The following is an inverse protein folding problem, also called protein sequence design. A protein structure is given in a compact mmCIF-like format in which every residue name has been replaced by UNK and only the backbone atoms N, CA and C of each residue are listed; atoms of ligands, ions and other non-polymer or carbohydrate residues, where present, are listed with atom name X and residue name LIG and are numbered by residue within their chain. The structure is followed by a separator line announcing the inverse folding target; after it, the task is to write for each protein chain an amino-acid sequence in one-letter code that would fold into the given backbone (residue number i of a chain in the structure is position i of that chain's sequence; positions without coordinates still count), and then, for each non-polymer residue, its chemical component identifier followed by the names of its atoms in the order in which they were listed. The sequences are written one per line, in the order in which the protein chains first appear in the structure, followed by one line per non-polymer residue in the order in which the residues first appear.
data_IF_725322598280
#
_entry.id   IF_725322598280
#
_cell.length_a   1.000
_cell.length_b   1.000
_cell.length_c   1.000
_cell.angle_alpha   90.00
_cell.angle_beta   90.00
_cell.angle_gamma   90.00
#
_symmetry.space_group_name_H-M   'P 1'
#
loop_
_entity.id
_entity.type
_entity.pdbx_description
1 polymer ?
#
# COMPACT_ATOMS: atom_id res chain seq x y z
N UNK A 1 8.30 -18.40 -12.52
CA UNK A 1 8.12 -17.09 -12.54
C UNK A 1 8.08 -16.88 -10.53
N UNK A 2 8.82 -15.66 -10.61
CA UNK A 2 9.35 -15.03 -8.62
C UNK A 2 8.78 -13.95 -8.29
N UNK A 3 7.77 -13.56 -7.76
CA UNK A 3 7.01 -12.41 -7.48
C UNK A 3 7.54 -12.05 -6.10
N UNK A 4 7.77 -10.73 -5.64
CA UNK A 4 7.81 -10.46 -4.81
C UNK A 4 7.28 -9.06 -4.45
N UNK A 5 6.59 -9.21 -3.17
CA UNK A 5 5.90 -8.21 -2.61
C UNK A 5 6.31 -7.31 -1.30
N UNK A 6 6.20 -6.00 -1.31
CA UNK A 6 6.42 -5.15 -0.58
C UNK A 6 5.40 -4.24 0.21
N UNK A 7 4.99 -3.93 1.15
CA UNK A 7 4.24 -3.21 1.67
C UNK A 7 4.22 -2.84 3.65
N UNK A 8 4.46 -1.44 3.99
CA UNK A 8 4.61 -0.94 5.10
C UNK A 8 3.32 -1.45 5.65
N UNK A 9 2.33 -1.97 5.51
CA UNK A 9 1.40 -2.14 6.71
C UNK A 9 0.72 -3.76 6.10
N UNK A 10 -0.59 -3.77 6.39
CA UNK A 10 -1.21 -5.46 5.83
C UNK A 10 -1.41 -5.33 4.69
N UNK A 11 -2.35 -4.18 4.36
CA UNK A 11 -3.41 -3.79 2.88
C UNK A 11 -4.07 -4.73 2.96
N UNK A 12 -4.25 -5.38 1.44
CA UNK A 12 -4.54 -6.28 1.13
C UNK A 12 -3.43 -7.34 0.67
N UNK A 13 -1.92 -7.27 0.91
CA UNK A 13 -0.80 -7.46 0.58
C UNK A 13 -1.10 -9.26 1.12
N UNK A 14 -1.62 -9.27 2.11
CA UNK A 14 -1.40 -10.69 2.65
C UNK A 14 -2.24 -11.69 2.07
N UNK A 15 -3.78 -10.69 1.53
CA UNK A 15 -4.53 -11.83 0.55
C UNK A 15 -3.90 -11.97 -0.89
N UNK A 16 -3.40 -10.84 -1.39
CA UNK A 16 -2.24 -10.94 -2.64
C UNK A 16 -1.14 -11.91 -2.52
N UNK A 17 -0.58 -11.62 -1.59
CA UNK A 17 0.56 -12.89 -1.09
C UNK A 17 0.40 -14.47 -1.35
N UNK A 18 -1.07 -14.28 -0.09
CA UNK A 18 -1.57 -16.19 -0.11
C UNK A 18 -1.95 -16.31 -1.66
N UNK A 19 -2.67 -15.43 -2.43
CA UNK A 19 -2.96 -16.12 -3.76
C UNK A 19 -2.00 -16.09 -4.75
N UNK A 20 -0.68 -15.49 -4.49
CA UNK A 20 0.30 -15.56 -5.71
C UNK A 20 1.20 -17.01 -5.17
N UNK A 21 0.77 -17.02 -3.55
CA UNK A 21 1.76 -18.46 -3.05
C UNK A 21 1.27 -19.38 -3.06
N UNK A 22 -0.76 -19.56 -3.20
CA UNK A 22 -1.11 -20.72 -3.71
C UNK A 22 -0.58 -21.52 -5.64
N UNK A 23 -0.35 -20.25 -6.09
CA UNK A 23 -0.26 -20.36 -7.53
C UNK A 23 1.85 -20.95 -7.62
N UNK A 24 2.13 -21.15 -6.85
CA UNK A 24 3.32 -21.51 -7.36
C UNK A 24 4.76 -20.29 -6.88
N UNK A 25 4.15 -19.12 -6.90
CA UNK A 25 5.11 -17.96 -7.51
C UNK A 25 5.42 -17.46 -6.37
N UNK A 26 4.51 -16.77 -5.36
CA UNK A 26 5.70 -16.35 -4.24
C UNK A 26 6.68 -16.40 -3.63
N UNK A 27 7.76 -15.56 -4.35
CA UNK A 27 9.54 -15.37 -3.28
C UNK A 27 9.35 -14.76 -2.37
N UNK A 28 8.96 -14.01 -2.31
CA UNK A 28 9.44 -13.20 -0.67
C UNK A 28 7.91 -12.23 -1.18
N UNK A 29 8.02 -11.92 0.80
CA UNK A 29 6.78 -10.99 1.07
C UNK A 29 7.53 -10.68 1.84
N UNK A 30 7.62 -8.86 2.18
CA UNK A 30 8.15 -7.56 2.69
C UNK A 30 7.43 -6.94 3.36
N UNK A 31 7.10 -6.65 4.70
CA UNK A 31 6.19 -6.16 5.24
C UNK A 31 6.76 -5.36 6.38
N UNK A 32 5.91 -4.23 7.05
CA UNK A 32 6.02 -3.26 8.05
C UNK A 32 5.50 -4.22 9.19
N UNK A 33 5.13 -5.24 9.58
CA UNK A 33 4.44 -5.86 10.80
C UNK A 33 4.03 -7.28 9.94
N UNK A 34 4.33 -8.56 10.98
CA UNK A 34 3.94 -9.97 10.43
C UNK A 34 3.85 -10.68 11.35
N UNK A 35 2.38 -10.90 12.40
CA UNK A 35 2.19 -11.41 13.24
C UNK A 35 1.99 -12.97 12.92
N UNK A 36 2.42 -13.76 13.20
CA UNK A 36 2.22 -15.52 13.56
C UNK A 36 1.07 -15.95 13.93
N UNK A 37 0.46 -15.67 15.25
CA UNK A 37 -0.74 -15.99 16.00
C UNK A 37 -1.81 -15.48 14.89
N UNK A 38 -1.99 -14.14 14.78
CA UNK A 38 -3.13 -13.46 14.02
C UNK A 38 -2.88 -13.59 12.77
N UNK A 39 -2.03 -13.47 11.97
CA UNK A 39 -2.11 -13.56 10.97
C UNK A 39 -1.75 -15.05 9.97
N UNK A 40 -1.34 -15.77 10.92
CA UNK A 40 -1.08 -16.92 9.94
C UNK A 40 -2.35 -18.08 10.19
N UNK A 41 -3.29 -17.97 11.13
CA UNK A 41 -4.76 -18.03 11.13
C UNK A 41 -5.62 -18.01 10.20
N UNK A 42 -5.34 -16.77 9.61
CA UNK A 42 -6.06 -15.83 8.59
C UNK A 42 -5.64 -15.86 7.13
N UNK A 43 -4.49 -15.94 7.02
CA UNK A 43 -3.69 -16.44 6.40
C UNK A 43 -3.11 -17.43 5.48
N UNK A 44 -2.61 -18.22 4.93
CA UNK A 44 -1.56 -19.18 4.44
C UNK A 44 -0.33 -18.95 3.61
N UNK A 45 0.43 -18.29 4.81
CA UNK A 45 1.25 -18.16 3.85
C UNK A 45 2.44 -18.80 4.34
N UNK A 46 3.31 -19.03 3.94
CA UNK A 46 4.71 -19.59 4.75
C UNK A 46 5.69 -18.29 5.30
N UNK A 47 6.52 -18.79 6.01
CA UNK A 47 6.88 -18.23 7.11
C UNK A 47 7.94 -17.98 6.30
N UNK A 48 8.98 -18.66 5.89
CA UNK A 48 10.38 -19.20 5.40
C UNK A 48 10.15 -17.60 4.45
N UNK A 49 9.20 -17.21 3.24
CA UNK A 49 8.94 -16.08 2.71
C UNK A 49 9.12 -15.16 2.87
N UNK A 50 8.61 -14.58 4.63
CA UNK A 50 8.81 -13.42 5.32
C UNK A 50 9.48 -12.71 5.58
N UNK A 51 9.93 -11.49 5.29
CA UNK A 51 10.90 -10.54 6.04
C UNK A 51 10.22 -9.45 6.24
N UNK A 52 10.01 -9.29 8.09
CA UNK A 52 9.34 -8.26 8.63
C UNK A 52 10.01 -7.77 9.54
N UNK A 53 9.91 -6.19 9.61
CA UNK A 53 10.49 -4.86 10.36
C UNK A 53 9.40 -4.26 10.63
N UNK A 54 9.13 -4.08 12.26
CA UNK A 54 8.35 -3.52 13.17
C UNK A 54 8.74 -2.41 13.15
N UNK A 55 10.38 -1.78 13.42
CA UNK A 55 11.27 -0.60 14.08
C UNK A 55 10.48 0.32 13.41
N UNK A 56 10.51 0.90 11.56
CA UNK A 56 9.32 1.62 10.93
C UNK A 56 8.45 1.82 11.14
N UNK A 57 7.45 1.04 11.40
CA UNK A 57 6.31 1.18 11.96
C UNK A 57 5.81 1.67 13.55
N UNK A 58 6.62 0.93 14.46
CA UNK A 58 6.72 1.90 15.87
C UNK A 58 7.25 3.22 15.79
N UNK A 59 8.25 3.13 15.33
CA UNK A 59 8.67 5.14 15.19
C UNK A 59 7.88 5.99 14.11
N UNK A 60 7.16 5.56 13.67
CA UNK A 60 5.97 6.23 12.70
C UNK A 60 5.16 6.73 13.93
N UNK A 61 4.77 5.38 14.93
CA UNK A 61 3.82 5.79 15.72
C UNK A 61 3.47 6.25 17.28
N UNK A 62 5.03 6.42 17.19
CA UNK A 62 5.71 6.78 18.69
C UNK A 62 4.87 8.33 19.23
N UNK A 63 4.73 9.06 18.41
CA UNK A 63 4.56 10.24 18.28
C UNK A 63 3.12 10.57 18.81
N UNK A 64 2.34 9.69 18.58
CA UNK A 64 0.56 9.97 18.82
C UNK A 64 0.18 8.74 20.41
N UNK A 65 1.56 8.41 20.63
CA UNK A 65 1.87 7.99 22.05
C UNK A 65 1.68 8.79 22.78
N UNK A 66 2.43 9.74 22.73
CA UNK A 66 3.00 11.09 23.82
C UNK A 66 2.04 12.22 23.77
N UNK A 67 1.41 12.38 24.71
CA UNK A 67 0.09 13.89 24.68
C UNK A 67 0.93 15.03 24.33
N UNK A 68 0.70 16.07 22.66
CA UNK A 68 1.62 17.18 23.27
C UNK A 68 2.55 16.81 22.13
N UNK A 69 3.02 15.49 21.31
CA UNK A 69 3.86 15.47 20.46
C UNK A 69 3.71 14.94 19.38
N UNK A 70 1.88 14.88 18.96
CA UNK A 70 0.66 14.76 17.83
C UNK A 70 1.37 15.47 16.21
N UNK A 71 2.13 16.75 16.79
CA UNK A 71 2.43 17.41 15.70
C UNK A 71 4.12 16.92 14.82
N UNK A 72 4.42 16.04 15.58
CA UNK A 72 5.51 15.01 14.48
C UNK A 72 5.10 14.46 13.94
N UNK A 73 4.02 13.42 14.09
CA UNK A 73 3.50 12.59 13.44
C UNK A 73 3.46 12.50 11.75
N UNK A 74 3.18 13.60 10.63
CA UNK A 74 3.90 14.26 9.90
C UNK A 74 5.38 13.60 9.36
N UNK A 75 6.06 14.38 10.00
CA UNK A 75 7.68 13.83 9.85
C UNK A 75 7.86 12.81 10.07
N UNK A 76 7.81 12.30 11.44
CA UNK A 76 8.49 10.79 11.86
C UNK A 76 7.43 10.12 10.97
N UNK A 77 6.16 9.97 10.28
CA UNK A 77 5.72 9.30 9.19
C UNK A 77 6.83 8.95 8.01
N UNK A 78 6.71 10.20 7.48
CA UNK A 78 7.55 10.34 6.46
C UNK A 78 9.26 9.28 6.51
N UNK A 79 9.64 9.53 7.43
CA UNK A 79 11.09 9.46 8.14
C UNK A 79 10.71 7.53 7.91
N UNK A 80 9.63 7.39 8.56
CA UNK A 80 9.69 5.48 8.73
C UNK A 80 9.51 5.25 7.32
N UNK A 81 8.56 5.96 6.43
CA UNK A 81 8.75 5.10 5.15
C UNK A 81 9.69 5.24 4.58
N UNK A 82 10.27 6.03 4.60
CA UNK A 82 11.15 6.06 4.03
C UNK A 82 12.96 5.07 4.64
N UNK A 83 12.69 4.74 5.63
CA UNK A 83 13.73 3.91 6.39
C UNK A 83 12.97 2.23 6.30
N UNK A 84 11.53 2.21 6.00
CA UNK A 84 11.25 1.54 5.38
C UNK A 84 11.53 0.40 3.98
N UNK A 85 11.33 1.80 3.62
CA UNK A 85 11.53 1.36 1.66
C UNK A 85 13.34 1.28 1.56
N UNK A 86 14.12 2.02 2.41
CA UNK A 86 15.91 1.32 2.30
C UNK A 86 15.82 0.21 2.65
N UNK A 87 15.54 -0.23 3.78
CA UNK A 87 15.27 -1.64 4.63
C UNK A 87 14.53 -2.79 3.34
N UNK A 88 13.57 -2.56 2.71
CA UNK A 88 12.44 -3.50 1.97
C UNK A 88 13.60 -3.48 0.74
N UNK A 89 14.44 -2.54 0.06
CA UNK A 89 15.48 -2.61 -0.83
C UNK A 89 16.50 -3.45 -1.32
N UNK A 90 16.88 -3.75 0.38
CA UNK A 90 17.93 -4.33 0.66
C UNK A 90 17.34 -5.76 0.84
N UNK A 91 16.65 -5.87 0.33
CA UNK A 91 16.03 -7.87 0.65
C UNK A 91 15.72 -8.06 -0.32
N UNK A 92 15.38 -7.29 -1.28
CA UNK A 92 15.51 -7.86 -3.00
C UNK A 92 16.51 -8.65 -3.65
N UNK A 93 15.78 -9.08 -4.44
CA UNK A 93 16.49 -10.16 -5.50
C UNK A 93 15.95 -10.13 -6.57
N UNK A 94 16.95 -10.98 -7.24
CA UNK A 94 16.25 -10.80 -8.93
C UNK A 94 14.97 -11.55 -8.95
N UNK A 95 13.99 -11.19 -9.51
CA UNK A 95 13.12 -11.87 -9.19
C UNK A 95 11.78 -11.06 -10.69
N UNK A 96 10.85 -11.56 -11.37
CA UNK A 96 10.13 -11.47 -12.82
C UNK A 96 9.39 -10.16 -11.98
N UNK A 97 9.24 -9.90 -11.79
CA UNK A 97 7.97 -9.11 -10.90
C UNK A 97 7.88 -8.78 -9.67
N UNK A 98 8.11 -7.18 -9.26
CA UNK A 98 8.15 -6.74 -7.87
C UNK A 98 6.32 -5.73 -7.92
N UNK A 99 5.88 -6.38 -6.23
CA UNK A 99 4.47 -5.17 -6.30
C UNK A 99 5.11 -4.30 -4.86
N UNK A 100 5.00 -3.33 -5.26
CA UNK A 100 4.87 -2.29 -4.11
C UNK A 100 3.45 -1.41 -3.97
N UNK A 101 3.87 -0.64 -2.41
CA UNK A 101 2.90 0.09 -2.43
C UNK A 101 3.42 1.74 -2.54
N UNK A 102 2.34 1.98 -2.92
CA UNK A 102 2.43 3.82 -2.93
C UNK A 102 2.67 4.66 -1.29
N UNK A 103 3.85 5.64 -1.88
CA UNK A 103 4.30 6.21 -0.46
C UNK A 103 5.12 5.56 0.27
N UNK A 104 5.90 3.92 0.19
CA UNK A 104 6.72 3.80 0.48
C UNK A 104 7.43 2.83 -0.32
N UNK A 105 8.19 2.57 -1.52
CA UNK A 105 8.30 1.68 -2.35
C UNK A 105 9.34 2.68 -3.34
N UNK A 106 9.81 3.77 -3.24
CA UNK A 106 10.20 4.54 -4.20
C UNK A 106 11.74 3.46 -4.20
N UNK A 107 12.83 3.58 -3.52
CA UNK A 107 13.88 2.64 -3.49
C UNK A 107 13.88 1.55 -4.38
N UNK A 108 12.98 0.56 -3.39
CA UNK A 108 12.53 -0.81 -4.17
C UNK A 108 12.49 -0.99 -5.21
N UNK A 109 11.34 -0.07 -5.90
CA UNK A 109 11.21 -0.30 -7.69
C UNK A 109 11.98 0.42 -8.11
N UNK A 110 12.95 0.71 -7.87
CA UNK A 110 14.31 1.36 -8.89
C UNK A 110 15.18 0.06 -9.10
N UNK A 111 15.40 -0.40 -7.38
CA UNK A 111 16.48 -1.60 -6.88
C UNK A 111 15.56 -2.59 -8.21
N UNK A 112 14.30 -2.81 -7.84
CA UNK A 112 13.72 -4.09 -8.91
C UNK A 112 13.75 -4.06 -10.16
N UNK A 113 13.98 -2.96 -10.37
CA UNK A 113 13.99 -2.64 -11.99
C UNK A 113 14.98 -2.74 -12.42
N UNK A 114 16.37 -2.52 -11.95
CA UNK A 114 17.80 -2.91 -12.10
C UNK A 114 18.08 -4.15 -11.87
N UNK A 115 16.98 -4.98 -11.45
CA UNK A 115 17.92 -6.31 -11.08
C UNK A 115 16.30 -7.42 -12.42
N UNK A 116 16.09 -6.43 -12.92
CA UNK A 116 14.97 -6.80 -14.54
C UNK A 116 13.66 -7.27 -13.97
N UNK A 117 13.40 -7.26 -13.46
CA UNK A 117 11.96 -7.11 -12.74
C UNK A 117 10.72 -5.94 -13.38
N UNK A 118 9.44 -6.61 -13.70
CA UNK A 118 8.09 -5.62 -14.16
C UNK A 118 7.91 -5.13 -12.45
N UNK A 119 7.62 -4.25 -12.98
CA UNK A 119 7.06 -3.57 -11.31
C UNK A 119 5.58 -3.03 -11.70
N UNK A 120 5.41 -3.63 -10.05
CA UNK A 120 3.59 -3.28 -10.81
C UNK A 120 3.61 -2.21 -9.14
N UNK A 121 3.52 -1.07 -9.06
CA UNK A 121 2.54 -0.62 -7.94
C UNK A 121 1.14 -0.20 -7.51
N UNK A 122 0.78 -0.74 -6.55
CA UNK A 122 -0.17 -0.62 -5.71
C UNK A 122 -0.98 0.81 -5.37
N UNK A 123 -1.90 1.20 -5.69
CA UNK A 123 -2.16 2.31 -5.20
C UNK A 123 -3.86 2.22 -4.85
N UNK A 124 -4.17 2.40 -4.03
CA UNK A 124 -6.08 2.21 -3.40
C UNK A 124 -6.51 3.71 -3.29
N UNK A 125 -5.92 4.62 -3.76
CA UNK A 125 -6.64 6.17 -3.65
C UNK A 125 -6.68 6.71 -4.68
N UNK A 126 -7.68 7.46 -5.05
CA UNK A 126 -7.37 8.95 -6.09
C UNK A 126 -5.76 8.86 -6.24
N UNK A 127 -5.63 9.49 -7.40
CA UNK A 127 -4.02 10.15 -7.75
C UNK A 127 -3.65 11.28 -6.47
N UNK A 128 -2.61 11.35 -6.06
CA UNK A 128 -2.43 11.93 -5.10
C UNK A 128 -2.61 13.41 -4.86
N UNK A 129 -2.45 13.96 -6.33
CA UNK A 129 -2.96 14.98 -6.39
C UNK A 129 -4.41 15.45 -6.59
N UNK A 130 -5.24 14.69 -7.03
CA UNK A 130 -6.42 14.71 -6.93
C UNK A 130 -7.19 14.70 -5.35
N UNK A 131 -6.38 13.84 -4.56
CA UNK A 131 -7.19 12.76 -3.35
C UNK A 131 -7.01 14.90 -2.62
N UNK A 132 -5.59 15.54 -3.23
CA UNK A 132 -5.03 16.59 -2.66
C UNK A 132 -6.05 17.75 -2.70
N UNK A 133 -6.45 17.85 -3.86
CA UNK A 133 -7.31 19.01 -4.42
C UNK A 133 -8.54 18.67 -3.67
N UNK A 134 -8.79 17.23 -3.43
CA UNK A 134 -10.17 16.88 -3.01
C UNK A 134 -10.59 17.18 -1.34
N UNK A 135 -9.69 17.31 -0.65
CA UNK A 135 -8.99 17.00 0.56
C UNK A 135 -9.13 18.86 0.72
N UNK A 136 -8.41 19.33 -0.08
CA UNK A 136 -8.24 21.00 0.28
C UNK A 136 -9.70 21.70 0.34
N UNK A 137 -10.63 21.28 -0.88
CA UNK A 137 -11.99 21.87 -1.09
C UNK A 137 -13.26 21.38 0.10
N UNK A 138 -13.43 20.17 0.46
CA UNK A 138 -14.06 20.12 1.66
C UNK A 138 -13.46 20.96 3.06
N UNK A 139 -12.41 20.73 3.10
CA UNK A 139 -11.89 21.33 4.60
C UNK A 139 -12.18 22.89 4.29
N UNK A 140 -12.30 23.63 3.45
CA UNK A 140 -12.48 24.66 3.38
C UNK A 140 -14.22 24.88 3.47
N UNK A 141 -14.68 24.17 2.63
CA UNK A 141 -16.27 24.18 2.65
C UNK A 141 -16.66 24.03 4.59
N UNK A 142 -15.94 22.95 4.70
CA UNK A 142 -16.35 22.74 6.27
C UNK A 142 -16.05 24.07 7.41
N UNK A 143 -14.98 25.12 6.53
CA UNK A 143 -14.41 26.34 7.74
C UNK A 143 -13.40 25.51 8.74
N UNK A 144 -12.57 23.96 8.47
CA UNK A 144 -11.53 22.73 8.68
C UNK A 144 -10.37 23.53 8.22
N UNK A 145 -9.66 23.59 9.83
CA UNK A 145 -7.51 24.52 9.31
C UNK A 145 -7.11 23.12 8.78
N UNK A 146 -6.89 21.88 8.46
CA UNK A 146 -6.13 20.64 8.40
C UNK A 146 -6.43 20.00 6.73
N UNK A 147 -5.96 20.51 5.86
CA UNK A 147 -5.86 19.19 4.90
C UNK A 147 -4.42 19.89 4.74
N UNK A 148 -3.50 18.88 5.04
CA UNK A 148 -2.00 18.64 4.69
C UNK A 148 -1.89 17.42 4.17
N UNK A 149 -2.00 16.88 2.99
CA UNK A 149 -1.39 16.09 2.48
C UNK A 149 0.38 16.28 2.52
N UNK A 150 1.14 15.37 3.35
CA UNK A 150 2.49 16.08 3.32
C UNK A 150 3.44 16.25 1.77
N UNK A 151 3.33 17.35 1.89
CA UNK A 151 4.36 17.44 0.24
C UNK A 151 5.36 16.89 -0.16
N UNK A 152 5.93 16.11 0.61
CA UNK A 152 7.25 15.22 0.43
C UNK A 152 6.71 13.93 0.61
N UNK A 153 5.31 12.97 0.76
CA UNK A 153 4.69 12.52 0.41
C UNK A 153 3.74 12.65 -0.92
N UNK A 154 3.57 13.44 -1.17
CA UNK A 154 2.86 14.29 -2.52
C UNK A 154 4.33 14.02 -3.51
N UNK A 155 5.51 14.16 -3.61
CA UNK A 155 6.71 14.32 -4.86
C UNK A 155 7.75 13.29 -4.58
N UNK A 156 7.42 11.98 -3.45
CA UNK A 156 7.53 10.75 -3.71
C UNK A 156 6.59 9.84 -4.05
N UNK A 157 5.20 9.82 -4.35
CA UNK A 157 4.37 9.33 -4.90
C UNK A 157 4.10 9.67 -6.85
N UNK A 158 4.55 11.18 -6.51
CA UNK A 158 5.07 11.10 -8.22
C UNK A 158 5.87 10.68 -8.45
N UNK A 159 7.16 10.40 -7.75
CA UNK A 159 8.37 9.87 -8.46
C UNK A 159 8.30 8.69 -8.43
N UNK A 160 7.57 8.06 -7.76
CA UNK A 160 6.52 6.51 -7.68
C UNK A 160 6.07 6.04 -9.04
N UNK A 161 5.06 7.06 -9.32
CA UNK A 161 4.26 6.56 -10.45
C UNK A 161 5.08 6.60 -11.47
N UNK A 162 6.14 7.36 -11.89
CA UNK A 162 7.06 7.76 -12.73
C UNK A 162 8.12 6.31 -13.17
N UNK A 163 8.67 5.86 -11.37
CA UNK A 163 9.02 4.26 -11.96
C UNK A 163 8.97 3.14 -12.23
N UNK A 164 7.61 3.51 -11.91
CA UNK A 164 6.87 2.25 -11.92
C UNK A 164 6.65 1.52 -13.34
N UNK A 165 6.60 0.21 -13.51
CA UNK A 165 6.32 -0.18 -15.12
C UNK A 165 4.59 0.17 -15.13
N UNK A 166 3.58 -0.28 -14.45
CA UNK A 166 2.27 -0.38 -13.93
C UNK A 166 2.30 -0.25 -12.72
N UNK A 167 0.75 0.54 -12.62
CA UNK A 167 -0.23 0.80 -11.57
C UNK A 167 -1.26 0.56 -11.39
N UNK A 168 -1.02 -0.51 -10.15
CA UNK A 168 -2.61 -0.78 -9.60
C UNK A 168 -3.39 -0.60 -8.92
N UNK A 169 -5.11 -0.25 -9.59
CA UNK A 169 -5.55 0.25 -9.12
C UNK A 169 -7.35 0.19 -9.03
N UNK A 170 -8.24 0.37 -8.32
CA UNK A 170 -9.61 -0.19 -7.57
C UNK A 170 -10.82 -0.37 -8.16
N UNK A 171 -10.54 1.18 -8.74
CA UNK A 171 -11.72 1.54 -9.58
C UNK A 171 -11.54 2.54 -10.81
N UNK A 172 -12.75 2.92 -11.20
CA UNK A 172 -12.90 3.60 -12.66
C UNK A 172 -12.71 5.22 -12.21
N UNK A 173 -13.03 5.83 -10.36
CA UNK A 173 -12.87 6.80 -9.88
C UNK A 173 -11.56 7.28 -10.20
N UNK A 174 -10.97 5.91 -9.70
CA UNK A 174 -9.31 6.37 -9.25
C UNK A 174 -8.39 6.41 -11.00
N UNK A 175 -9.39 5.32 -11.47
CA UNK A 175 -8.69 5.89 -12.87
C UNK A 175 -8.61 6.76 -13.56
N UNK A 176 -9.98 7.23 -13.64
CA UNK A 176 -10.15 8.74 -14.28
C UNK A 176 -9.30 9.62 -13.55
N UNK A 177 -9.31 10.04 -12.31
CA UNK A 177 -8.18 11.19 -11.45
C UNK A 177 -6.53 11.22 -12.26
N UNK A 178 -6.50 9.55 -12.12
CA UNK A 178 -5.12 9.53 -13.11
C UNK A 178 -4.85 9.86 -14.42
N UNK A 179 -5.76 9.22 -15.18
CA UNK A 179 -5.66 10.24 -16.51
C UNK A 179 -5.73 11.47 -16.36
N UNK A 180 -6.79 12.21 -15.63
CA UNK A 180 -7.00 13.34 -15.56
C UNK A 180 -5.60 14.30 -15.20
N UNK A 181 -4.78 13.39 -14.21
CA UNK A 181 -3.15 14.39 -14.29
C UNK A 181 -2.17 13.63 -14.64
N UNK A 182 -2.70 13.32 -15.84
CA UNK A 182 -1.40 12.82 -17.04
C UNK A 182 -0.85 11.50 -17.05
N UNK A 183 -1.54 10.31 -15.64
CA UNK A 183 -0.67 9.22 -16.19
C UNK A 183 -0.97 8.40 -17.49
N UNK A 184 -0.38 7.83 -18.09
CA UNK A 184 -0.96 6.74 -19.74
C UNK A 184 -1.73 5.70 -19.20
N UNK A 185 -2.73 5.74 -19.97
CA UNK A 185 -3.87 4.85 -19.79
C UNK A 185 -3.37 3.42 -19.63
N UNK A 186 -2.11 2.72 -20.59
CA UNK A 186 -1.67 2.03 -20.72
C UNK A 186 -0.54 1.38 -19.71
N UNK A 187 -0.48 2.37 -18.71
CA UNK A 187 0.34 1.84 -17.34
C UNK A 187 -0.86 1.31 -16.55
N UNK A 188 -2.24 1.96 -16.76
CA UNK A 188 -3.07 1.71 -15.48
C UNK A 188 -3.69 0.02 -15.41
N UNK A 189 -3.80 -0.80 -14.47
CA UNK A 189 -4.35 -1.67 -14.69
C UNK A 189 -5.34 -1.75 -13.35
N UNK A 190 -6.70 -1.74 -14.06
CA UNK A 190 -7.92 -1.67 -12.93
C UNK A 190 -7.94 -3.18 -12.32
N UNK A 191 -7.76 -3.52 -11.35
CA UNK A 191 -8.20 -4.83 -10.59
C UNK A 191 -9.40 -4.14 -8.82
N UNK A 192 -10.56 -4.00 -9.33
CA UNK A 192 -11.09 -4.32 -8.20
C UNK A 192 -10.81 -5.22 -7.29
N UNK A 193 -11.14 -4.80 -6.12
CA UNK A 193 -10.53 -5.71 -3.95
C UNK A 193 -11.72 -6.73 -4.10
N UNK A 194 -11.65 -7.81 -4.43
CA UNK A 194 -11.70 -8.80 -4.02
C UNK A 194 -11.96 -9.36 -2.54
N UNK A 195 -13.17 -10.11 -1.62
CA UNK A 195 -13.18 -10.65 -0.35
C UNK A 195 -13.43 -12.23 -0.42
N UNK A 196 -13.17 -12.54 1.02
CA UNK A 196 -13.20 -14.35 0.70
C UNK A 196 -15.00 -14.50 0.83
N UNK A 197 -15.18 -15.19 0.27
CA UNK A 197 -16.65 -15.92 0.36
C UNK A 197 -16.94 -16.77 1.96
N UNK A 198 -15.86 -17.28 2.13
CA UNK A 198 -15.71 -18.18 3.35
C UNK A 198 -16.48 -17.89 4.18
N UNK A 199 -15.67 -15.68 4.52
CA UNK A 199 -15.88 -15.03 5.60
C UNK A 199 -17.61 -14.06 5.44
N UNK A 200 -17.84 -14.23 4.45
CA UNK A 200 -18.91 -13.04 3.38
C UNK A 200 -19.41 -14.24 2.65
N UNK A 201 -20.44 -14.27 3.56
CA UNK A 201 -21.38 -15.13 3.16
C UNK A 201 -23.08 -14.71 3.61
N UNK A 202 -24.26 -14.87 2.72
CA UNK A 202 -25.14 -14.20 3.04
C UNK A 202 -25.65 -15.23 4.48
N UNK A 203 -26.44 -14.45 5.46
CA UNK A 203 -26.53 -15.23 6.61
C UNK A 203 -27.84 -15.16 6.62
N UNK A 204 -29.14 -16.03 7.17
CA UNK A 204 -30.79 -15.60 7.22
C UNK A 204 -31.04 -14.76 8.55
N UNK A 205 -31.84 -13.78 7.90
CA UNK A 205 -32.05 -12.53 8.85
C UNK A 205 -32.93 -12.99 9.84
N UNK A 206 -32.71 -12.51 10.98
CA UNK A 206 -33.67 -13.58 11.87
C UNK A 206 -34.77 -12.39 12.14
N UNK A 207 -34.87 -11.02 11.86
CA UNK A 207 -35.18 -10.29 12.15
C UNK A 207 -35.79 -8.97 10.58
N UNK A 208 -37.13 -8.23 10.98
CA UNK A 208 -37.40 -7.21 9.96
C UNK A 208 -36.44 -5.33 10.40
N UNK A 209 -35.50 -5.46 11.42
CA UNK A 209 -34.76 -4.70 11.61
C UNK A 209 -33.63 -4.27 10.90
N UNK A 210 -33.49 -3.29 9.81
CA UNK A 210 -32.72 -2.57 8.98
C UNK A 210 -31.28 -2.30 10.26
N UNK A 211 -29.90 -2.59 9.96
CA UNK A 211 -28.60 -2.12 10.61
C UNK A 211 -27.73 -1.61 9.45
N UNK A 212 -27.27 -0.78 10.13
CA UNK A 212 -26.17 0.35 9.47
C UNK A 212 -25.00 0.44 10.07
#
# INVERSE_FOLDING_TARGET
MKVIISSFSRYHAFSLAEQIQKRGYLHKLIVGYFDPKRNAQAYNIDRAKVKANISPVIFAHFPRRIRGLEWLYPITNYIAHEWYDKWAEKQLEQCDIFTGWAGFSFYSLKKAKSLGAVTVLERGSAHILAQKELLEEEYAKFGLKKPRVDPRIVERELQEFEEADYISIPSTFVRRTFIEKGVPEEKLIQIPYGISLKHFRPVPKEDDVFRV
#
